data_IF_668254295199
#
_entry.id   IF_668254295199
#
_cell.length_a   1.000
_cell.length_b   1.000
_cell.length_c   1.000
_cell.angle_alpha   90.00
_cell.angle_beta   90.00
_cell.angle_gamma   90.00
#
_symmetry.space_group_name_H-M   'P 1'
#
loop_
_entity.id
_entity.type
_entity.pdbx_description
1 polymer ?
#
# COMPACT_ATOMS: atom_id res chain seq x y z
N UNK A 1 39.44 18.50 36.06
CA UNK A 1 39.61 17.77 34.44
C UNK A 1 38.52 16.79 34.13
N UNK A 2 38.45 15.91 35.23
CA UNK A 2 37.70 14.50 34.73
C UNK A 2 35.74 14.87 34.51
N UNK A 3 35.58 16.08 35.01
CA UNK A 3 33.98 16.19 35.31
C UNK A 3 32.88 16.90 34.46
N UNK A 4 34.42 17.84 33.21
CA UNK A 4 34.33 18.30 31.82
C UNK A 4 33.91 17.19 31.29
N UNK A 5 35.00 16.27 31.12
CA UNK A 5 34.08 14.70 29.82
C UNK A 5 33.01 14.08 30.66
N UNK A 6 32.42 13.59 31.89
CA UNK A 6 31.06 13.06 32.20
C UNK A 6 29.88 14.39 32.05
N UNK A 7 30.09 15.51 31.65
CA UNK A 7 28.86 16.33 31.03
C UNK A 7 28.75 16.39 29.25
N UNK A 8 29.83 16.02 28.68
CA UNK A 8 29.83 15.80 27.18
C UNK A 8 29.12 14.43 27.02
N UNK A 9 29.41 13.26 27.65
CA UNK A 9 28.53 11.93 27.24
C UNK A 9 26.74 12.29 27.67
N UNK A 10 27.07 12.78 28.89
CA UNK A 10 25.06 13.20 29.12
C UNK A 10 24.56 13.89 27.93
N UNK A 11 25.51 14.88 27.27
CA UNK A 11 24.60 15.69 26.56
C UNK A 11 24.33 14.63 25.11
N UNK A 12 25.32 13.70 24.78
CA UNK A 12 25.01 13.21 23.56
C UNK A 12 24.19 12.13 23.68
N UNK A 13 23.86 11.48 25.06
CA UNK A 13 22.56 10.79 25.47
C UNK A 13 21.06 11.20 24.93
N UNK A 14 20.85 12.65 25.66
CA UNK A 14 19.68 13.20 24.53
C UNK A 14 19.37 13.41 23.21
N UNK A 15 20.21 13.31 22.17
CA UNK A 15 20.22 13.15 21.01
C UNK A 15 19.45 12.14 20.35
N UNK A 16 19.32 11.12 20.84
CA UNK A 16 18.25 9.82 20.09
C UNK A 16 17.24 9.22 20.41
N UNK A 17 16.40 9.45 19.42
CA UNK A 17 15.07 9.06 18.75
C UNK A 17 14.12 10.15 19.57
N UNK A 18 13.65 10.96 18.19
CA UNK A 18 12.60 11.53 17.36
C UNK A 18 12.36 10.13 16.57
N UNK A 19 11.90 9.40 17.24
CA UNK A 19 11.04 8.10 16.24
C UNK A 19 10.04 8.66 15.71
N UNK A 20 10.38 8.49 14.16
CA UNK A 20 9.18 8.96 13.05
C UNK A 20 7.93 8.49 13.09
N UNK A 21 7.37 8.44 14.60
CA UNK A 21 5.73 7.94 14.72
C UNK A 21 5.22 7.94 13.61
N UNK A 22 4.14 7.17 13.01
CA UNK A 22 3.22 7.02 12.34
C UNK A 22 2.10 7.35 12.62
N UNK A 23 1.46 8.83 12.50
CA UNK A 23 0.21 8.88 13.28
C UNK A 23 -0.98 8.83 12.26
N UNK A 24 -1.59 7.50 13.05
CA UNK A 24 -3.02 6.93 12.27
C UNK A 24 -4.25 8.66 11.92
N UNK A 25 -4.40 8.35 10.64
CA UNK A 25 -5.54 9.39 10.35
C UNK A 25 -6.77 8.17 9.44
N UNK A 26 -8.12 8.96 9.44
CA UNK A 26 -9.13 9.27 8.98
C UNK A 26 -9.68 9.28 7.25
N UNK A 27 -9.18 8.69 6.57
CA UNK A 27 -9.33 9.68 5.42
C UNK A 27 -10.56 8.86 3.89
N UNK A 28 -11.95 9.65 4.49
CA UNK A 28 -13.12 9.42 4.35
C UNK A 28 -13.36 8.85 2.89
N UNK A 29 -12.56 9.28 1.96
CA UNK A 29 -13.40 9.14 0.33
C UNK A 29 -12.62 7.91 0.02
N UNK A 30 -11.22 7.48 -0.05
CA UNK A 30 -10.39 6.67 -0.30
C UNK A 30 -10.88 5.54 0.68
N UNK A 31 -11.21 5.15 1.62
CA UNK A 31 -12.03 3.98 2.29
C UNK A 31 -12.62 2.96 0.97
N UNK A 32 -13.32 3.53 0.19
CA UNK A 32 -14.22 2.39 -1.00
C UNK A 32 -12.83 1.90 -2.01
N UNK A 33 -11.72 2.25 -1.84
CA UNK A 33 -11.06 1.64 -3.00
C UNK A 33 -10.09 0.47 -2.46
N UNK A 34 -10.42 0.02 -1.04
CA UNK A 34 -9.45 -1.20 -0.33
C UNK A 34 -10.59 -1.99 0.07
N UNK A 35 -10.28 -3.83 0.62
CA UNK A 35 -11.19 -4.33 0.81
C UNK A 35 -11.91 -3.89 2.04
N UNK A 36 -13.44 -4.19 2.65
CA UNK A 36 -14.27 -3.61 3.45
C UNK A 36 -13.78 -4.14 4.94
N UNK A 37 -13.32 -2.94 5.89
CA UNK A 37 -12.95 -2.90 7.24
C UNK A 37 -11.01 -3.28 7.00
N UNK A 38 -10.35 -3.30 6.40
CA UNK A 38 -8.65 -3.61 6.24
C UNK A 38 -7.80 -2.39 5.46
N UNK A 39 -8.24 -1.50 5.86
CA UNK A 39 -7.07 -0.31 5.43
C UNK A 39 -6.80 0.72 6.76
N UNK A 40 -5.78 0.81 6.95
CA UNK A 40 -5.32 2.19 8.22
C UNK A 40 -4.63 2.76 7.35
N UNK A 41 -4.81 4.16 7.74
CA UNK A 41 -3.66 5.21 7.27
C UNK A 41 -2.93 6.05 7.85
N UNK A 42 -1.61 6.91 7.62
CA UNK A 42 -0.88 7.00 8.47
C UNK A 42 0.08 8.67 8.30
N UNK A 43 0.38 9.19 8.77
CA UNK A 43 1.24 10.07 8.37
C UNK A 43 2.59 9.69 8.44
N UNK A 44 3.51 10.16 8.31
CA UNK A 44 5.29 9.88 8.80
C UNK A 44 5.66 11.18 7.72
N UNK A 45 6.95 11.48 8.41
CA UNK A 45 8.25 11.97 7.78
C UNK A 45 8.51 11.12 6.28
N UNK A 46 8.92 10.70 6.62
CA UNK A 46 9.56 9.33 5.78
C UNK A 46 9.15 7.93 5.91
N UNK A 47 9.05 7.47 4.79
CA UNK A 47 8.28 5.82 4.66
C UNK A 47 9.64 5.01 5.29
N UNK A 48 9.36 4.07 6.30
CA UNK A 48 10.31 3.19 6.47
C UNK A 48 10.47 1.86 6.33
N UNK A 49 11.19 1.35 5.41
CA UNK A 49 11.19 0.12 4.76
C UNK A 49 11.23 -0.92 5.72
N UNK A 50 10.29 -2.09 5.70
CA UNK A 50 10.46 -3.35 5.99
C UNK A 50 11.80 -3.97 5.49
N UNK A 51 12.77 -4.45 7.00
CA UNK A 51 13.80 -5.08 6.53
C UNK A 51 13.87 -6.29 6.16
N UNK A 52 12.92 -7.78 5.59
CA UNK A 52 12.98 -8.77 5.15
C UNK A 52 11.68 -8.78 4.40
N UNK A 53 11.71 -10.13 3.21
CA UNK A 53 10.35 -10.36 2.81
C UNK A 53 9.55 -9.46 1.88
N UNK A 54 10.03 -8.38 1.40
CA UNK A 54 9.53 -7.28 0.76
C UNK A 54 9.76 -7.44 -0.73
N UNK A 55 8.71 -7.14 -1.69
CA UNK A 55 8.54 -7.00 -3.08
C UNK A 55 8.09 -5.15 -3.27
N UNK A 56 9.35 -4.07 -3.67
CA UNK A 56 8.71 -2.71 -3.82
C UNK A 56 8.36 -2.38 -4.92
N UNK A 57 7.34 -2.24 -5.52
CA UNK A 57 6.87 -1.38 -6.74
C UNK A 57 7.10 0.43 -6.71
N UNK A 58 7.76 0.76 -7.60
CA UNK A 58 7.97 2.13 -7.89
C UNK A 58 7.01 3.04 -8.53
N UNK A 59 6.72 3.72 -8.28
CA UNK A 59 5.97 5.00 -8.81
C UNK A 59 5.99 6.31 -8.89
N UNK A 60 6.26 6.88 -10.13
CA UNK A 60 6.76 8.35 -9.73
C UNK A 60 5.63 9.49 -9.09
N UNK A 61 6.31 10.44 -8.35
CA UNK A 61 5.23 11.38 -8.07
C UNK A 61 4.19 11.79 -9.08
N UNK A 62 3.23 11.92 -8.68
CA UNK A 62 1.43 11.79 -9.28
C UNK A 62 1.35 10.73 -10.44
N UNK A 63 2.15 9.90 -10.71
CA UNK A 63 2.16 9.35 -11.88
C UNK A 63 1.57 7.73 -11.26
N UNK A 64 0.42 7.26 -11.81
CA UNK A 64 0.00 5.45 -11.55
C UNK A 64 1.24 4.49 -12.21
N UNK A 65 1.88 4.94 -12.63
CA UNK A 65 2.74 3.53 -13.60
C UNK A 65 3.60 3.27 -12.82
N UNK A 66 3.69 1.50 -12.51
CA UNK A 66 4.90 0.70 -11.74
C UNK A 66 5.83 0.90 -12.96
N UNK A 67 6.96 1.28 -12.44
CA UNK A 67 8.11 0.90 -13.62
C UNK A 67 8.62 -0.34 -13.51
N UNK A 68 8.45 -1.22 -12.54
CA UNK A 68 9.05 -2.27 -12.21
C UNK A 68 8.37 -3.50 -11.83
N UNK A 69 7.05 -3.13 -12.98
CA UNK A 69 6.41 -4.61 -12.76
C UNK A 69 7.37 -6.20 -12.31
N UNK A 70 8.16 -6.35 -12.89
CA UNK A 70 8.77 -7.80 -13.12
C UNK A 70 9.60 -8.14 -12.00
N UNK A 71 9.02 -7.25 -10.94
CA UNK A 71 9.92 -7.50 -9.61
C UNK A 71 9.17 -8.59 -8.73
N UNK A 72 7.77 -8.79 -9.57
CA UNK A 72 6.69 -10.07 -9.00
C UNK A 72 6.69 -11.11 -9.74
N UNK A 73 6.68 -12.34 -9.74
CA UNK A 73 6.38 -13.60 -10.37
C UNK A 73 5.20 -13.46 -9.73
N UNK A 74 4.11 -13.36 -10.76
CA UNK A 74 2.74 -14.33 -10.70
C UNK A 74 2.41 -15.06 -10.40
N UNK A 75 3.56 -16.09 -11.09
CA UNK A 75 3.57 -17.80 -11.21
C UNK A 75 3.65 -18.23 -9.79
N UNK A 76 5.16 -17.56 -8.76
CA UNK A 76 4.85 -17.99 -7.65
C UNK A 76 4.19 -17.97 -6.78
N UNK A 77 3.77 -19.22 -6.36
CA UNK A 77 2.55 -19.17 -5.00
C UNK A 77 3.45 -19.71 -3.64
N UNK A 78 4.60 -19.44 -4.11
CA UNK A 78 5.42 -20.07 -2.82
C UNK A 78 5.72 -18.75 -1.85
N UNK A 79 5.34 -17.13 -2.10
CA UNK A 79 4.69 -15.92 -1.82
C UNK A 79 3.30 -15.59 -0.87
N UNK A 80 3.10 -16.21 0.29
CA UNK A 80 1.77 -15.58 1.11
C UNK A 80 1.95 -14.17 1.62
N UNK A 81 1.07 -13.18 0.38
CA UNK A 81 1.07 -11.98 0.77
C UNK A 81 -0.08 -11.58 1.59
N UNK A 82 0.62 -10.83 2.64
CA UNK A 82 -0.03 -10.55 4.05
C UNK A 82 -0.48 -8.89 4.66
N UNK A 83 0.31 -8.88 3.73
CA UNK A 83 0.22 -6.91 3.89
C UNK A 83 0.83 -6.42 2.65
N UNK A 84 -0.04 -4.94 2.25
CA UNK A 84 0.75 -4.47 1.38
C UNK A 84 0.19 -2.27 1.78
N UNK A 85 1.40 -1.92 1.39
CA UNK A 85 1.73 -0.56 1.81
C UNK A 85 1.57 0.26 0.47
N UNK A 86 0.81 1.24 0.60
CA UNK A 86 0.51 2.12 -0.63
C UNK A 86 0.95 3.42 -0.01
N UNK A 87 2.29 3.59 -0.44
CA UNK A 87 3.20 5.31 -0.19
C UNK A 87 3.26 6.30 -0.86
N UNK A 88 2.94 7.31 -0.26
CA UNK A 88 2.61 8.64 -1.27
C UNK A 88 3.39 9.73 -0.86
N UNK A 89 3.64 11.28 -0.88
CA UNK A 89 3.62 12.38 -0.34
C UNK A 89 2.76 13.28 -0.35
N UNK A 90 1.94 13.37 1.04
CA UNK A 90 1.40 14.72 1.23
C UNK A 90 1.70 16.16 0.37
N UNK A 91 1.96 16.56 -0.78
CA UNK A 91 2.13 17.89 -1.49
C UNK A 91 1.26 18.00 -2.36
N UNK A 92 0.81 18.90 -2.83
CA UNK A 92 1.21 20.50 -1.59
C UNK A 92 0.61 19.93 -0.48
N UNK A 93 0.74 20.65 0.95
CA UNK A 93 0.44 20.01 2.30
C UNK A 93 -0.83 20.68 2.60
N UNK A 94 -2.00 21.12 1.59
CA UNK A 94 -3.15 21.17 2.17
C UNK A 94 -4.68 19.56 1.59
N UNK A 95 -4.14 19.02 2.73
CA UNK A 95 -5.33 18.20 2.53
C UNK A 95 -6.53 18.32 1.68
N UNK A 96 -7.47 19.11 2.08
CA UNK A 96 -8.91 19.58 1.13
C UNK A 96 -8.83 19.81 -0.22
N UNK A 97 -7.32 20.25 -0.86
CA UNK A 97 -7.01 20.00 -2.16
C UNK A 97 -6.71 19.09 -2.76
N UNK A 98 -7.00 17.75 -1.87
CA UNK A 98 -6.07 16.51 -2.31
C UNK A 98 -7.17 15.46 -2.32
N UNK A 99 -7.90 15.76 -1.91
CA UNK A 99 -9.33 15.11 -1.69
C UNK A 99 -9.67 13.81 -2.79
N UNK A 100 -9.87 14.99 -3.81
CA UNK A 100 -10.03 14.51 -5.31
C UNK A 100 -9.08 14.09 -6.11
N UNK A 101 -8.03 14.58 -6.42
CA UNK A 101 -6.72 14.04 -6.89
C UNK A 101 -6.26 12.92 -6.45
N UNK A 102 -6.07 12.82 -5.03
CA UNK A 102 -5.67 11.80 -4.42
C UNK A 102 -6.78 10.48 -4.82
N UNK A 103 -7.95 10.61 -4.87
CA UNK A 103 -8.68 8.93 -5.03
C UNK A 103 -8.85 8.57 -6.31
N UNK A 104 -8.38 9.77 -7.19
CA UNK A 104 -8.07 9.45 -8.99
C UNK A 104 -7.15 8.26 -9.36
N UNK A 105 -5.80 9.00 -8.36
CA UNK A 105 -4.55 8.70 -9.01
C UNK A 105 -4.49 7.56 -7.57
N UNK A 106 -4.97 7.22 -6.81
CA UNK A 106 -5.16 5.87 -6.29
C UNK A 106 -6.04 4.69 -7.14
N UNK A 107 -7.10 5.50 -7.24
CA UNK A 107 -7.79 3.95 -8.46
C UNK A 107 -7.16 3.61 -9.28
N UNK A 108 -6.21 4.50 -10.22
CA UNK A 108 -5.62 3.93 -10.96
C UNK A 108 -4.04 3.05 -11.00
N UNK A 109 -3.49 3.66 -9.22
CA UNK A 109 -2.55 2.92 -8.98
C UNK A 109 -2.95 1.95 -8.56
N UNK A 110 -4.09 0.89 -8.48
CA UNK A 110 -4.70 0.11 -7.81
C UNK A 110 -5.15 -0.93 -8.94
N UNK A 111 -5.54 0.14 -10.37
CA UNK A 111 -5.58 -0.89 -11.15
C UNK A 111 -4.22 -1.33 -11.94
N UNK A 112 -3.28 -0.32 -11.90
CA UNK A 112 -1.91 -0.89 -12.26
C UNK A 112 -1.17 -2.16 -11.55
N UNK A 113 -1.65 -1.74 -10.23
CA UNK A 113 -1.48 -2.58 -9.61
C UNK A 113 -2.01 -4.09 -9.75
N UNK A 114 -3.19 -4.33 -9.94
CA UNK A 114 -4.13 -5.34 -10.26
C UNK A 114 -3.66 -6.04 -11.67
N UNK A 115 -3.48 -5.16 -12.71
CA UNK A 115 -2.87 -5.43 -13.82
C UNK A 115 -1.48 -6.58 -13.65
N UNK A 116 -0.41 -6.40 -12.70
CA UNK A 116 0.59 -6.79 -12.33
C UNK A 116 -0.28 -8.82 -11.76
N UNK A 117 -0.92 -8.95 -10.56
CA UNK A 117 -1.69 -9.80 -9.97
C UNK A 117 -2.83 -9.20 -9.14
N UNK A 118 -4.22 -10.03 -9.45
CA UNK A 118 -5.03 -10.19 -8.83
C UNK A 118 -5.61 -10.32 -7.41
N UNK A 119 -4.36 -11.33 -7.10
CA UNK A 119 -4.40 -12.11 -5.70
C UNK A 119 -4.44 -11.07 -4.37
N UNK A 120 -3.65 -9.40 -5.06
CA UNK A 120 -3.81 -8.45 -3.86
C UNK A 120 -4.70 -7.76 -3.34
N UNK A 121 -6.09 -8.31 -4.01
CA UNK A 121 -7.88 -7.73 -3.81
C UNK A 121 -8.65 -9.27 -3.32
N UNK A 122 -8.36 -9.75 -4.05
CA UNK A 122 -8.94 -10.86 -4.08
C UNK A 122 -8.29 -11.93 -2.30
N UNK A 123 -7.37 -11.97 -1.88
CA UNK A 123 -7.15 -12.03 -0.81
C UNK A 123 -7.32 -11.48 0.51
N UNK A 124 -8.78 -11.34 0.75
CA UNK A 124 -9.35 -10.36 1.74
C UNK A 124 -8.75 -10.47 3.42
N UNK A 125 -7.66 -11.39 3.41
CA UNK A 125 -6.87 -11.22 4.82
C UNK A 125 -5.97 -10.35 4.31
N UNK A 126 -5.23 -9.85 3.24
CA UNK A 126 -4.44 -8.99 3.10
C UNK A 126 -5.28 -7.42 4.06
N UNK A 127 -4.10 -7.01 4.67
CA UNK A 127 -4.02 -5.62 5.53
C UNK A 127 -3.46 -4.43 4.40
N UNK A 128 -4.40 -3.00 4.88
CA UNK A 128 -3.73 -2.42 3.55
C UNK A 128 -3.14 -1.35 4.40
N UNK A 129 -2.32 -0.43 4.31
CA UNK A 129 -1.79 0.80 4.64
C UNK A 129 -1.73 1.75 3.88
N UNK A 130 -1.69 2.63 4.53
CA UNK A 130 -1.33 4.12 3.47
C UNK A 130 -1.09 4.82 4.15
N UNK A 131 0.24 5.16 3.79
CA UNK A 131 1.46 6.37 4.23
C UNK A 131 1.82 7.15 3.20
N UNK A 132 1.27 8.95 4.02
CA UNK A 132 1.15 10.05 3.73
C UNK A 132 2.77 10.65 4.17
N UNK A 133 3.76 10.91 3.45
CA UNK A 133 4.83 11.74 3.83
C UNK A 133 4.89 13.09 3.68
N UNK A 134 4.99 13.40 5.44
CA UNK A 134 4.88 14.54 5.13
C UNK A 134 5.95 15.42 4.91
N UNK A 135 7.21 15.20 5.04
CA UNK A 135 8.22 15.71 4.84
C UNK A 135 9.12 16.71 3.50
N UNK A 136 8.28 16.43 2.94
CA UNK A 136 8.63 17.59 1.08
C UNK A 136 8.14 18.72 1.53
N UNK A 137 8.33 20.03 1.48
CA UNK A 137 8.77 21.55 1.25
C UNK A 137 8.24 21.86 -0.23
N UNK A 138 8.74 21.40 -0.85
CA UNK A 138 8.04 21.86 -2.54
C UNK A 138 8.48 20.90 -3.18
N UNK A 139 7.70 20.67 -4.21
CA UNK A 139 7.36 19.86 -5.41
C UNK A 139 8.53 19.13 -5.59
N UNK A 140 10.12 19.85 -5.66
CA UNK A 140 11.56 19.04 -5.87
C UNK A 140 11.45 18.10 -4.44
N UNK A 141 11.02 18.74 -3.54
CA UNK A 141 10.97 17.43 -2.19
C UNK A 141 10.38 16.03 -2.37
N UNK A 142 9.10 16.74 -3.00
CA UNK A 142 8.08 15.95 -3.22
C UNK A 142 8.28 14.69 -4.49
N UNK A 143 8.93 14.39 -5.25
CA UNK A 143 9.51 14.21 -6.41
C UNK A 143 10.85 13.04 -6.12
N UNK A 144 11.44 13.27 -4.95
CA UNK A 144 12.65 12.48 -3.94
C UNK A 144 12.25 11.53 -3.16
N UNK A 145 10.86 11.48 -2.59
CA UNK A 145 10.30 10.29 -1.42
C UNK A 145 9.65 9.86 -2.27
N UNK A 146 9.38 8.22 -1.67
CA UNK A 146 9.45 7.21 -2.17
C UNK A 146 7.86 7.18 -2.68
N UNK A 147 7.80 6.56 -3.94
CA UNK A 147 6.07 6.33 -4.23
C UNK A 147 6.18 5.05 -4.66
N UNK A 148 4.55 4.53 -4.31
CA UNK A 148 4.66 2.88 -4.96
C UNK A 148 3.86 2.66 -4.34
N UNK A 149 4.14 0.49 -4.25
CA UNK A 149 3.50 -0.19 -3.22
C UNK A 149 4.67 -0.62 -2.62
N UNK A 150 4.43 -1.23 -1.57
CA UNK A 150 5.22 -1.88 -0.45
C UNK A 150 4.37 -4.02 -0.03
N UNK A 151 4.99 -4.65 -0.41
CA UNK A 151 4.17 -5.61 -0.50
C UNK A 151 4.94 -6.83 0.32
N UNK A 152 4.28 -6.93 1.10
CA UNK A 152 5.17 -7.75 1.99
C UNK A 152 4.48 -9.38 2.17
N UNK A 153 5.15 -10.53 2.20
CA UNK A 153 5.12 -11.31 2.01
C UNK A 153 5.26 -12.24 3.29
N UNK A 154 4.96 -13.99 3.43
CA UNK A 154 5.82 -14.99 3.98
C UNK A 154 6.25 -15.85 2.88
N UNK A 155 6.89 -16.29 3.08
CA UNK A 155 7.75 -18.01 2.45
C UNK A 155 6.21 -18.86 2.77
N UNK A 156 6.15 -19.99 1.83
CA UNK A 156 5.13 -20.89 2.29
C UNK A 156 6.29 -22.15 1.95
N UNK A 157 6.66 -23.07 3.18
CA UNK A 157 7.89 -23.27 3.43
C UNK A 157 7.26 -24.91 3.24
N UNK A 158 6.09 -25.80 2.49
CA UNK A 158 5.82 -26.62 2.30
C UNK A 158 4.94 -26.63 1.25
N UNK A 159 4.71 -28.12 0.52
CA UNK A 159 3.91 -27.97 -1.06
C UNK A 159 2.45 -27.91 -0.51
N UNK A 160 1.88 -28.37 0.75
CA UNK A 160 0.73 -28.55 1.41
C UNK A 160 0.02 -26.85 1.48
N UNK A 161 0.79 -25.79 2.21
CA UNK A 161 0.82 -24.88 1.95
C UNK A 161 0.54 -23.78 0.77
N UNK A 162 1.46 -24.34 -0.27
CA UNK A 162 1.28 -23.98 -1.77
C UNK A 162 -0.18 -24.09 -1.91
N UNK A 163 0.11 -25.56 -1.86
CA UNK A 163 -1.55 -25.95 -2.94
C UNK A 163 -2.59 -25.34 -2.19
N UNK A 164 -2.95 -25.91 -0.99
CA UNK A 164 -3.69 -24.57 -0.17
C UNK A 164 -3.67 -22.98 -0.44
N UNK A 165 -2.79 -22.38 -0.45
CA UNK A 165 -3.07 -21.08 -1.04
C UNK A 165 -3.90 -20.71 -2.22
N UNK A 166 -3.08 -21.70 -3.14
CA UNK A 166 -3.43 -21.72 -4.90
C UNK A 166 -5.09 -21.89 -4.84
N UNK A 167 -5.36 -23.32 -4.42
CA UNK A 167 -6.48 -22.98 -4.05
C UNK A 167 -7.78 -22.17 -3.73
N UNK A 168 -7.73 -21.76 -2.79
CA UNK A 168 -7.80 -20.57 -1.86
C UNK A 168 -8.45 -19.42 -3.08
N UNK A 169 -7.26 -18.89 -3.52
CA UNK A 169 -7.27 -17.88 -4.49
C UNK A 169 -7.73 -18.02 -5.81
N UNK A 170 -8.26 -19.50 -6.43
CA UNK A 170 -8.85 -20.23 -7.87
C UNK A 170 -10.11 -20.03 -7.23
N UNK A 171 -10.72 -20.55 -5.85
CA UNK A 171 -12.16 -20.05 -5.20
C UNK A 171 -12.70 -18.69 -5.31
N UNK A 172 -11.24 -18.04 -4.96
CA UNK A 172 -11.49 -16.37 -4.47
C UNK A 172 -11.96 -15.95 -6.47
N UNK A 173 -11.13 -16.16 -7.04
CA UNK A 173 -11.75 -15.89 -8.58
C UNK A 173 -12.72 -16.23 -9.31
N UNK A 174 -13.38 -17.82 -9.10
CA UNK A 174 -14.25 -17.95 -9.37
C UNK A 174 -15.57 -17.45 -8.78
N UNK A 175 -15.70 -16.82 -7.24
CA UNK A 175 -16.49 -15.90 -7.32
C UNK A 175 -16.87 -14.57 -7.37
N UNK A 176 -15.45 -14.27 -7.57
CA UNK A 176 -15.37 -12.90 -8.11
C UNK A 176 -16.17 -12.77 -9.53
N UNK A 177 -15.81 -13.20 -10.50
CA UNK A 177 -16.20 -13.77 -11.70
C UNK A 177 -17.91 -13.97 -12.03
N UNK A 178 -18.51 -14.60 -11.22
CA UNK A 178 -19.88 -14.93 -11.00
C UNK A 178 -20.64 -13.51 -10.01
N UNK A 179 -20.15 -12.91 -9.23
CA UNK A 179 -20.36 -11.21 -8.65
C UNK A 179 -20.48 -10.44 -10.34
N UNK A 180 -19.79 -10.19 -10.49
CA UNK A 180 -18.98 -9.54 -12.01
C UNK A 180 -20.27 -9.73 -13.00
N UNK A 181 -20.43 -11.29 -13.48
CA UNK A 181 -21.47 -11.74 -14.41
C UNK A 181 -22.78 -11.15 -13.84
N UNK A 182 -23.24 -11.53 -12.57
CA UNK A 182 -24.79 -11.08 -11.92
C UNK A 182 -24.60 -9.71 -12.11
N UNK A 183 -23.62 -8.89 -11.56
CA UNK A 183 -23.91 -7.19 -11.60
C UNK A 183 -24.18 -7.05 -13.12
N UNK A 184 -23.43 -7.38 -14.12
CA UNK A 184 -23.82 -6.76 -15.05
C UNK A 184 -25.24 -7.78 -15.82
N UNK A 185 -25.00 -8.62 -15.41
CA UNK A 185 -26.69 -8.79 -15.77
C UNK A 185 -28.14 -8.06 -15.08
N UNK A 186 -27.94 -7.22 -14.04
CA UNK A 186 -28.95 -6.46 -13.40
C UNK A 186 -28.87 -5.44 -13.87
N UNK A 187 -27.98 -4.57 -14.38
CA UNK A 187 -27.75 -3.22 -15.19
C UNK A 187 -28.42 -3.61 -16.47
N UNK A 188 -27.99 -4.33 -17.43
CA UNK A 188 -28.83 -4.76 -18.59
C UNK A 188 -30.70 -4.99 -18.15
N UNK A 189 -30.74 -5.27 -17.18
CA UNK A 189 -32.13 -5.67 -16.47
C UNK A 189 -32.96 -4.48 -16.05
N UNK A 190 -32.10 -3.51 -15.52
CA UNK A 190 -32.54 -2.31 -15.25
C UNK A 190 -32.62 -1.21 -16.08
N UNK A 191 -32.01 -1.15 -17.30
CA UNK A 191 -31.55 0.05 -18.45
C UNK A 191 -32.54 -0.78 -19.04
N UNK A 192 -32.87 -1.79 -19.24
CA UNK A 192 -33.90 -1.74 -20.27
C UNK A 192 -35.33 -1.77 -20.01
N UNK A 193 -35.65 -1.84 -18.83
CA UNK A 193 -37.08 -1.45 -17.80
C UNK A 193 -36.82 0.12 -17.52
N UNK A 194 -36.32 1.13 -18.00
CA UNK A 194 -35.75 2.44 -17.59
C UNK A 194 -36.18 3.18 -18.89
#
# INVERSE_FOLDING_TARGET
MKIFQLLILLLFALSSFTQNKAVQIEPFRIKKLFPEGKYKAYKTDKYLFPENNTVVFKTDFGSEKIKNSRAWNKEDFTKGVYEIDLVFTLYPSNEKQWYEDFFDLTKNRMAELLEIDDRFILDTLIKWNIYLQTFAKNKSDAKKQFHGFVIKYKNLDSELSVSYYKNRLDELRKYDKVLTANGQKLEKTFLRNS
#
